data_IF_524215403357
#
_entry.id   IF_524215403357
#
_cell.length_a   1.000
_cell.length_b   1.000
_cell.length_c   1.000
_cell.angle_alpha   90.00
_cell.angle_beta   90.00
_cell.angle_gamma   90.00
#
_symmetry.space_group_name_H-M   'P 1'
#
loop_
_entity.id
_entity.type
_entity.pdbx_description
1 polymer ?
#
# COMPACT_ATOMS: atom_id res chain seq x y z
N UNK A 1 -0.98 -5.86 41.17
CA UNK A 1 -1.26 -7.52 41.69
C UNK A 1 -1.33 -8.14 40.41
N UNK A 2 -2.48 -7.63 38.86
CA UNK A 2 -2.90 -7.54 37.81
C UNK A 2 -1.58 -7.54 37.13
N UNK A 3 -1.37 -6.55 37.28
CA UNK A 3 -0.04 -6.15 36.09
C UNK A 3 1.46 -6.67 36.40
N UNK A 4 1.14 -7.46 37.46
CA UNK A 4 2.55 -8.21 37.76
C UNK A 4 2.75 -9.56 37.22
N UNK A 5 1.51 -9.95 36.99
CA UNK A 5 1.01 -11.20 36.20
C UNK A 5 1.32 -11.53 34.78
N UNK A 6 0.29 -9.99 34.39
CA UNK A 6 0.55 -9.35 33.30
C UNK A 6 1.97 -9.51 32.86
N UNK A 7 2.66 -8.37 32.95
CA UNK A 7 4.49 -8.29 32.54
C UNK A 7 5.10 -10.01 33.02
N UNK A 8 4.35 -11.17 33.75
CA UNK A 8 5.29 -12.31 33.52
C UNK A 8 4.60 -12.85 32.62
N UNK A 9 3.38 -13.00 32.30
CA UNK A 9 3.19 -13.52 31.00
C UNK A 9 3.70 -13.44 29.37
N UNK A 10 3.77 -11.59 29.45
CA UNK A 10 3.99 -11.16 28.31
C UNK A 10 5.66 -11.49 28.38
N UNK A 11 6.33 -11.32 29.44
CA UNK A 11 8.48 -10.67 29.00
C UNK A 11 8.95 -11.89 29.66
N UNK A 12 8.33 -12.81 30.36
CA UNK A 12 9.40 -13.68 31.32
C UNK A 12 9.63 -14.81 30.34
N UNK A 13 8.46 -15.18 29.52
CA UNK A 13 8.55 -16.68 28.77
C UNK A 13 8.62 -17.47 29.86
N UNK A 14 9.55 -18.82 29.63
CA UNK A 14 9.25 -20.07 30.23
C UNK A 14 8.34 -21.18 29.52
N UNK A 15 8.56 -22.27 30.38
CA UNK A 15 6.94 -22.61 30.12
C UNK A 15 5.76 -23.01 30.94
N UNK A 16 4.43 -23.09 30.45
CA UNK A 16 3.23 -22.80 31.14
C UNK A 16 2.30 -24.00 31.08
N UNK A 17 1.69 -24.44 31.89
CA UNK A 17 0.25 -25.04 31.56
C UNK A 17 -1.01 -24.45 30.40
N UNK A 18 -1.18 -24.71 29.18
CA UNK A 18 -1.94 -24.10 28.56
C UNK A 18 -3.40 -25.16 28.41
N UNK A 19 -4.75 -24.54 28.80
CA UNK A 19 -5.91 -25.13 28.69
C UNK A 19 -5.94 -25.24 27.10
N UNK A 20 -6.38 -26.75 26.72
CA UNK A 20 -6.51 -26.66 25.13
C UNK A 20 -7.85 -27.66 25.07
N UNK A 21 -8.80 -26.92 24.33
CA UNK A 21 -10.02 -27.25 23.69
C UNK A 21 -9.64 -28.19 22.61
N UNK A 22 -10.38 -29.76 22.68
CA UNK A 22 -10.46 -30.20 21.66
C UNK A 22 -12.05 -30.12 21.13
N UNK A 23 -11.87 -29.79 20.44
CA UNK A 23 -13.83 -29.69 19.81
C UNK A 23 -14.21 -31.15 19.49
N UNK A 24 -13.45 -31.66 18.94
CA UNK A 24 -14.01 -33.21 18.90
C UNK A 24 -14.13 -34.30 19.79
N UNK A 25 -13.36 -33.77 20.43
CA UNK A 25 -13.92 -34.57 21.93
C UNK A 25 -14.76 -33.64 22.95
N UNK A 26 -14.92 -32.73 23.25
CA UNK A 26 -15.29 -31.97 23.99
C UNK A 26 -14.46 -31.56 25.18
N UNK A 27 -13.51 -31.82 25.17
CA UNK A 27 -12.83 -31.79 26.43
C UNK A 27 -11.74 -31.23 26.77
N UNK A 28 -11.69 -30.30 27.75
CA UNK A 28 -10.54 -29.50 27.89
C UNK A 28 -8.99 -30.39 28.13
N UNK A 29 -7.69 -30.47 27.52
CA UNK A 29 -6.45 -30.91 28.07
C UNK A 29 -5.90 -29.87 28.84
N UNK A 30 -4.99 -29.79 29.70
CA UNK A 30 -3.99 -29.09 29.84
C UNK A 30 -2.02 -30.06 29.74
N UNK A 31 -2.08 -29.13 28.74
CA UNK A 31 -0.42 -29.42 28.15
C UNK A 31 0.75 -28.55 28.54
N UNK A 32 1.64 -28.97 28.65
CA UNK A 32 2.90 -28.17 28.85
C UNK A 32 3.17 -27.41 27.83
N UNK A 33 2.91 -26.27 27.01
CA UNK A 33 3.46 -25.23 26.01
C UNK A 33 4.50 -24.42 26.50
N UNK A 34 5.60 -23.83 25.51
CA UNK A 34 6.19 -23.15 25.34
C UNK A 34 5.52 -21.78 25.27
N UNK A 35 6.08 -20.47 26.11
CA UNK A 35 5.93 -19.14 25.34
C UNK A 35 7.33 -18.98 24.40
N UNK A 36 7.13 -18.64 23.19
CA UNK A 36 7.79 -18.21 22.36
C UNK A 36 8.30 -17.02 22.00
N UNK A 37 7.32 -16.02 22.85
CA UNK A 37 7.90 -14.87 23.24
C UNK A 37 7.98 -14.54 24.23
N UNK A 38 8.98 -13.56 24.47
CA UNK A 38 9.64 -12.89 25.97
C UNK A 38 10.77 -11.88 25.73
N UNK A 39 10.61 -11.16 26.43
CA UNK A 39 11.29 -9.79 26.34
C UNK A 39 12.56 -10.06 26.49
N UNK A 40 13.31 -9.27 25.14
CA UNK A 40 14.73 -9.71 24.45
C UNK A 40 15.82 -8.78 24.92
N UNK A 41 15.24 -7.15 25.59
CA UNK A 41 16.18 -6.28 26.06
C UNK A 41 15.51 -5.34 27.16
N UNK A 42 15.47 -5.04 27.87
CA UNK A 42 15.78 -4.26 29.27
C UNK A 42 16.16 -2.97 28.98
N UNK A 43 15.30 -2.10 29.23
CA UNK A 43 15.46 -0.56 29.45
C UNK A 43 15.39 -0.03 30.45
N UNK A 44 16.30 0.28 31.41
CA UNK A 44 16.48 1.16 32.70
C UNK A 44 16.77 2.27 32.61
N UNK A 45 16.21 3.24 33.34
CA UNK A 45 16.62 4.66 33.31
C UNK A 45 16.90 5.08 34.67
N UNK A 46 17.75 5.57 35.32
CA UNK A 46 18.80 6.04 36.55
C UNK A 46 17.70 6.56 36.95
N UNK A 47 16.99 6.42 38.89
CA UNK A 47 16.12 7.12 39.26
C UNK A 47 16.02 8.87 39.06
N UNK A 48 17.55 9.31 39.42
CA UNK A 48 18.26 10.44 39.57
C UNK A 48 17.50 11.42 38.01
N UNK A 49 18.24 10.73 37.06
CA UNK A 49 17.72 11.22 35.84
C UNK A 49 16.39 11.66 35.23
N UNK A 50 15.65 11.01 35.83
CA UNK A 50 14.09 11.57 35.69
C UNK A 50 13.52 12.30 36.79
N UNK A 51 14.30 12.62 38.06
CA UNK A 51 13.90 13.92 38.92
C UNK A 51 14.78 14.98 38.42
N UNK A 52 15.88 14.62 37.89
CA UNK A 52 16.40 15.99 36.97
C UNK A 52 16.06 16.34 36.13
N UNK A 53 15.38 15.82 35.07
CA UNK A 53 14.66 16.31 33.67
C UNK A 53 12.72 16.89 34.63
N UNK A 54 12.66 18.01 34.26
CA UNK A 54 12.20 18.76 32.71
C UNK A 54 11.89 18.01 31.50
N UNK A 55 12.13 16.27 31.53
CA UNK A 55 11.75 15.61 30.14
C UNK A 55 10.12 15.44 29.80
N UNK A 56 9.51 15.41 30.93
CA UNK A 56 7.98 16.05 30.85
C UNK A 56 8.08 17.45 30.53
N UNK A 57 8.13 18.34 30.80
CA UNK A 57 8.19 19.37 30.58
C UNK A 57 8.69 20.22 29.09
N UNK A 58 9.95 19.26 28.74
CA UNK A 58 10.70 19.57 27.66
C UNK A 58 9.98 18.87 26.36
N UNK A 59 9.52 17.80 26.53
CA UNK A 59 8.74 17.21 25.63
C UNK A 59 6.89 18.13 25.64
N UNK A 60 6.42 18.97 27.08
CA UNK A 60 5.27 19.39 26.65
C UNK A 60 6.17 20.89 25.98
N UNK A 61 7.17 21.08 25.92
CA UNK A 61 7.61 22.24 25.57
C UNK A 61 7.94 22.15 23.73
N UNK A 62 8.49 20.96 23.68
CA UNK A 62 8.54 20.60 22.17
C UNK A 62 7.34 20.36 21.66
N UNK A 63 6.26 20.08 22.25
CA UNK A 63 4.51 19.97 21.52
C UNK A 63 4.37 21.98 20.84
N UNK A 64 4.63 22.39 21.89
CA UNK A 64 4.52 23.68 22.39
C UNK A 64 5.17 24.69 21.68
N UNK A 65 6.45 24.64 21.51
CA UNK A 65 7.79 25.18 20.68
C UNK A 65 7.36 24.39 19.23
N UNK A 66 7.85 24.71 18.54
CA UNK A 66 8.17 24.43 17.34
C UNK A 66 9.75 24.59 17.50
N UNK A 67 10.33 23.35 17.78
CA UNK A 67 11.36 23.58 17.62
C UNK A 67 11.67 22.62 16.34
N UNK A 68 11.92 23.77 15.53
CA UNK A 68 11.49 23.21 13.92
C UNK A 68 12.34 22.53 13.78
N UNK A 69 11.82 21.31 13.09
CA UNK A 69 13.02 20.04 12.58
C UNK A 69 13.83 20.85 12.15
N UNK A 70 15.22 20.33 12.14
CA UNK A 70 16.09 21.18 11.39
C UNK A 70 16.01 21.98 10.17
N UNK A 71 15.76 23.02 9.51
CA UNK A 71 16.01 23.07 8.36
C UNK A 71 15.98 22.24 7.06
N UNK A 72 17.63 21.18 7.09
CA UNK A 72 18.08 20.61 6.24
C UNK A 72 16.55 19.11 6.54
N UNK A 73 16.87 18.47 7.70
CA UNK A 73 15.64 17.32 7.75
C UNK A 73 13.91 18.26 6.82
N UNK A 74 13.92 18.81 7.55
CA UNK A 74 12.33 19.78 7.21
C UNK A 74 12.69 19.49 5.55
N UNK A 75 13.31 19.93 4.87
CA UNK A 75 13.41 20.18 3.59
C UNK A 75 13.13 18.98 2.65
N UNK A 76 13.63 17.93 3.61
CA UNK A 76 13.94 16.80 2.70
C UNK A 76 13.10 15.81 3.24
N UNK A 77 12.20 15.94 4.19
CA UNK A 77 11.00 15.48 4.56
C UNK A 77 9.78 15.72 3.22
N UNK A 78 9.61 17.24 3.35
CA UNK A 78 8.88 17.74 2.38
C UNK A 78 8.88 18.03 1.12
N UNK A 79 10.43 17.71 0.62
CA UNK A 79 10.47 17.07 -0.48
C UNK A 79 9.94 15.35 -0.73
N UNK A 80 10.31 14.81 -0.15
CA UNK A 80 10.07 13.36 -0.53
C UNK A 80 8.31 13.36 0.13
N UNK A 81 7.78 14.48 0.81
CA UNK A 81 5.82 14.24 0.99
C UNK A 81 5.48 14.73 -0.71
N UNK A 82 6.13 15.52 -0.67
CA UNK A 82 5.59 16.21 -2.08
C UNK A 82 5.80 15.19 -3.07
N UNK A 83 6.74 14.81 -3.32
CA UNK A 83 7.38 13.47 -4.66
C UNK A 83 6.08 12.48 -4.20
N UNK A 84 6.13 12.15 -2.73
CA UNK A 84 4.86 11.17 -3.03
C UNK A 84 3.46 11.45 -2.95
N UNK A 85 3.21 12.25 -3.05
CA UNK A 85 1.43 12.92 -3.11
C UNK A 85 1.32 13.20 -4.88
N UNK A 86 2.59 13.75 -5.60
CA UNK A 86 2.72 13.61 -7.08
C UNK A 86 2.49 12.21 -7.60
N UNK A 87 3.12 11.42 -6.62
CA UNK A 87 3.23 9.90 -7.56
C UNK A 87 2.05 9.36 -7.20
N UNK A 88 1.15 9.48 -5.81
CA UNK A 88 -0.03 9.28 -5.74
C UNK A 88 -1.21 9.44 -6.32
N UNK A 89 -0.95 11.10 -6.42
CA UNK A 89 -2.33 11.15 -7.51
C UNK A 89 -2.06 10.52 -9.10
N UNK A 90 -1.09 10.03 -9.33
CA UNK A 90 -1.59 9.30 -10.27
C UNK A 90 -2.20 7.79 -10.45
N UNK A 91 -2.20 7.22 -9.24
CA UNK A 91 -2.87 6.13 -8.31
C UNK A 91 -4.33 6.53 -8.45
N UNK A 92 -5.02 7.41 -8.95
CA UNK A 92 -6.27 7.53 -8.89
C UNK A 92 -7.38 6.29 -9.76
N UNK A 93 -8.64 6.44 -9.35
CA UNK A 93 -9.60 5.55 -9.95
C UNK A 93 -9.74 6.55 -11.85
N UNK A 94 -9.34 7.74 -11.33
CA UNK A 94 -9.80 8.74 -12.97
C UNK A 94 -8.79 8.20 -13.59
N UNK A 95 -7.49 8.41 -13.42
CA UNK A 95 -6.37 8.25 -14.04
C UNK A 95 -6.64 6.72 -14.77
N UNK A 96 -6.78 5.81 -14.30
CA UNK A 96 -7.09 4.80 -14.58
C UNK A 96 -7.99 4.21 -15.68
N UNK A 97 -9.22 5.08 -15.26
CA UNK A 97 -10.61 5.44 -16.13
C UNK A 97 -10.02 5.83 -17.36
N UNK A 98 -9.25 7.55 -17.32
CA UNK A 98 -9.23 8.14 -18.77
C UNK A 98 -7.96 7.41 -19.34
N UNK A 99 -7.09 6.90 -18.83
CA UNK A 99 -6.56 5.52 -19.91
C UNK A 99 -7.13 4.82 -20.67
N UNK A 100 -7.98 3.86 -20.10
CA UNK A 100 -9.02 3.44 -20.79
C UNK A 100 -9.68 4.00 -21.65
N UNK A 101 -10.33 5.20 -21.34
CA UNK A 101 -10.62 6.26 -22.10
C UNK A 101 -9.88 6.16 -23.69
N UNK A 102 -8.66 6.65 -23.24
CA UNK A 102 -8.22 7.42 -24.14
C UNK A 102 -7.50 6.13 -25.32
N UNK A 103 -7.36 4.90 -24.73
CA UNK A 103 -7.35 3.71 -25.69
C UNK A 103 -8.52 3.19 -26.04
N UNK A 104 -10.03 3.62 -25.78
CA UNK A 104 -11.08 2.95 -27.20
C UNK A 104 -11.35 4.04 -27.36
N UNK A 105 -10.84 5.76 -28.02
CA UNK A 105 -11.40 6.58 -28.48
C UNK A 105 -10.98 6.32 -29.80
N UNK A 106 -9.85 5.90 -29.96
CA UNK A 106 -10.01 5.36 -31.92
C UNK A 106 -10.95 4.51 -32.08
N UNK A 107 -11.46 3.74 -31.36
CA UNK A 107 -12.49 2.32 -31.84
C UNK A 107 -14.11 2.92 -31.89
N UNK A 108 -14.08 3.99 -31.12
CA UNK A 108 -15.38 4.85 -31.16
C UNK A 108 -15.74 6.00 -32.83
N UNK A 109 -14.67 5.85 -33.62
CA UNK A 109 -14.80 6.66 -35.12
C UNK A 109 -15.05 5.59 -35.80
N UNK A 110 -15.97 4.58 -35.28
CA UNK A 110 -15.81 3.35 -36.42
C UNK A 110 -17.38 3.57 -36.72
N UNK A 111 -18.35 4.10 -36.06
CA UNK A 111 -19.48 4.36 -36.50
C UNK A 111 -20.30 5.07 -36.62
N UNK A 112 -19.12 5.92 -37.77
CA UNK A 112 -19.30 7.20 -38.85
C UNK A 112 -19.34 6.93 -39.79
N UNK A 113 -20.01 6.35 -41.37
CA UNK A 113 -20.05 6.23 -42.15
C UNK A 113 -19.01 6.55 -42.93
N UNK A 114 -17.65 6.32 -43.51
CA UNK A 114 -16.88 6.48 -44.73
C UNK A 114 -15.50 5.56 -45.14
N UNK A 115 -15.98 4.67 -45.91
CA UNK A 115 -15.14 3.41 -46.39
C UNK A 115 -14.05 3.77 -46.76
N UNK A 116 -13.04 2.96 -46.21
CA UNK A 116 -11.43 2.68 -47.51
C UNK A 116 -10.45 3.84 -47.35
N UNK A 117 -10.42 4.87 -46.81
CA UNK A 117 -9.04 5.90 -46.25
C UNK A 117 -8.45 5.99 -45.78
N UNK A 118 -9.38 5.73 -44.43
CA UNK A 118 -9.41 5.56 -43.07
C UNK A 118 -8.29 4.66 -42.32
N UNK A 119 -8.76 3.27 -43.26
CA UNK A 119 -7.44 2.09 -42.88
C UNK A 119 -6.49 2.10 -42.44
N UNK A 120 -5.20 3.14 -42.61
CA UNK A 120 -4.03 2.87 -42.48
C UNK A 120 -4.20 4.14 -41.59
N UNK A 121 -4.29 5.27 -40.85
CA UNK A 121 -4.40 6.07 -39.81
C UNK A 121 -5.30 5.51 -38.92
N UNK A 122 -5.86 4.94 -38.93
CA UNK A 122 -6.50 3.67 -38.19
C UNK A 122 -6.25 3.20 -37.30
N UNK A 123 -5.33 1.96 -38.14
CA UNK A 123 -4.45 0.94 -38.01
C UNK A 123 -3.33 1.62 -37.07
N UNK A 124 -2.68 2.87 -37.54
CA UNK A 124 -1.72 3.47 -37.09
C UNK A 124 -2.18 4.16 -35.40
N UNK A 125 -3.09 4.78 -35.49
CA UNK A 125 -3.95 5.37 -34.43
C UNK A 125 -4.26 3.76 -33.54
N UNK A 126 -4.19 2.73 -33.57
CA UNK A 126 -4.54 1.60 -32.93
C UNK A 126 -3.13 1.05 -32.33
N UNK A 127 -2.30 1.13 -33.41
CA UNK A 127 -0.91 0.74 -32.97
C UNK A 127 -0.60 1.56 -31.80
N UNK A 128 -1.03 2.66 -31.67
CA UNK A 128 -0.22 3.74 -30.75
C UNK A 128 -1.13 3.54 -29.67
N UNK A 129 -2.73 2.83 -29.67
CA UNK A 129 -3.76 2.71 -28.45
C UNK A 129 -2.37 1.42 -27.71
N UNK A 130 -2.81 0.52 -28.41
CA UNK A 130 -1.97 -0.88 -27.65
C UNK A 130 -0.75 -0.38 -27.58
N UNK A 131 0.12 0.09 -28.06
CA UNK A 131 1.61 0.68 -27.55
C UNK A 131 2.08 1.43 -26.14
N UNK A 132 0.35 2.07 -26.00
CA UNK A 132 0.38 2.93 -24.89
C UNK A 132 -0.53 2.31 -23.59
N UNK A 133 -1.29 1.34 -23.94
CA UNK A 133 -1.73 0.35 -22.96
C UNK A 133 -0.88 -0.36 -22.59
N UNK A 134 -0.04 -0.88 -23.41
CA UNK A 134 1.08 -1.93 -22.98
C UNK A 134 2.04 -1.81 -22.27
N UNK A 135 2.33 -0.02 -22.18
CA UNK A 135 3.25 0.45 -21.95
C UNK A 135 2.51 0.61 -20.08
N UNK A 136 1.56 1.44 -20.20
CA UNK A 136 0.85 2.01 -18.61
C UNK A 136 0.77 0.29 -18.01
N UNK A 137 0.27 -0.83 -18.92
CA UNK A 137 -0.06 -2.46 -18.07
C UNK A 137 1.29 -2.60 -17.61
N UNK A 138 2.24 -2.55 -18.11
CA UNK A 138 3.57 -3.60 -17.29
C UNK A 138 4.37 -2.15 -16.48
N UNK A 139 4.24 -0.76 -16.88
CA UNK A 139 5.28 0.39 -15.33
C UNK A 139 4.27 0.49 -14.79
N UNK A 140 2.51 0.59 -14.76
CA UNK A 140 1.78 1.14 -13.49
C UNK A 140 0.98 0.06 -13.60
N UNK A 141 0.30 -0.15 -14.39
CA UNK A 141 -1.08 -1.10 -13.84
C UNK A 141 -1.03 -2.49 -13.44
N UNK A 142 -0.10 -3.57 -13.65
CA UNK A 142 0.21 -4.46 -12.96
C UNK A 142 0.70 -4.43 -11.25
N UNK A 143 1.26 -3.22 -11.19
CA UNK A 143 2.16 -3.02 -9.92
C UNK A 143 1.26 -2.45 -8.75
N UNK A 144 -0.25 -1.86 -9.38
CA UNK A 144 -0.85 -1.60 -8.72
C UNK A 144 -2.05 -2.14 -8.07
N UNK A 145 -3.13 -1.97 -6.91
CA UNK A 145 -3.60 -3.37 -6.67
C UNK A 145 -4.84 -3.52 -7.11
N UNK A 146 -5.68 -4.45 -6.81
CA UNK A 146 -6.78 -5.01 -7.89
C UNK A 146 -7.69 -4.00 -7.99
N UNK A 147 -8.14 -3.54 -6.95
CA UNK A 147 -9.53 -1.94 -6.28
C UNK A 147 -9.43 -0.67 -7.20
N UNK A 148 -7.72 -0.60 -8.04
CA UNK A 148 -8.13 0.48 -8.37
C UNK A 148 -7.68 -0.03 -9.75
N UNK A 149 -6.78 -1.17 -10.67
CA UNK A 149 -6.71 -1.42 -11.51
C UNK A 149 -8.26 -1.88 -12.43
N UNK A 150 -9.04 -2.26 -11.91
CA UNK A 150 -10.35 -3.13 -11.91
C UNK A 150 -9.63 -4.57 -11.98
N UNK A 151 -10.17 -5.59 -12.89
CA UNK A 151 -10.38 -6.75 -13.84
C UNK A 151 -9.20 -6.74 -14.78
N UNK A 152 -8.73 -7.93 -15.21
CA UNK A 152 -7.79 -7.70 -15.96
C UNK A 152 -8.08 -8.03 -17.17
N UNK A 153 -9.77 -8.72 -17.14
CA UNK A 153 -10.23 -8.84 -18.64
C UNK A 153 -11.03 -7.52 -19.69
N UNK A 154 -10.88 -6.72 -18.94
CA UNK A 154 -11.43 -5.21 -19.09
C UNK A 154 -10.33 -5.02 -20.17
N UNK A 155 -9.00 -4.88 -19.80
CA UNK A 155 -7.81 -4.50 -20.66
C UNK A 155 -7.82 -5.38 -21.61
N UNK A 156 -7.94 -6.68 -21.22
CA UNK A 156 -7.82 -7.56 -22.31
C UNK A 156 -8.91 -7.34 -23.53
N UNK A 157 -9.97 -7.02 -23.13
CA UNK A 157 -10.98 -6.97 -24.45
C UNK A 157 -10.76 -5.48 -25.06
N UNK A 158 -10.32 -4.24 -24.61
CA UNK A 158 -9.83 -3.50 -25.18
C UNK A 158 -8.74 -3.85 -26.44
N UNK A 159 -7.58 -4.29 -25.63
CA UNK A 159 -6.68 -4.95 -26.65
C UNK A 159 -7.12 -5.72 -28.46
N UNK A 160 -7.62 -6.47 -27.28
CA UNK A 160 -8.50 -7.40 -28.38
C UNK A 160 -9.44 -6.91 -29.85
N UNK A 161 -9.68 -6.28 -29.11
CA UNK A 161 -10.66 -4.91 -30.43
C UNK A 161 -9.19 -4.45 -31.37
N UNK A 162 -8.73 -3.78 -30.68
CA UNK A 162 -7.50 -3.10 -31.49
C UNK A 162 -6.68 -3.94 -32.20
N UNK A 163 -6.46 -5.21 -31.99
CA UNK A 163 -5.75 -6.21 -32.60
C UNK A 163 -6.60 -7.02 -33.89
N UNK A 164 -7.75 -6.98 -33.38
CA UNK A 164 -8.93 -7.42 -34.61
C UNK A 164 -8.87 -6.06 -35.62
N UNK A 165 -8.81 -5.25 -35.62
CA UNK A 165 -8.65 -4.29 -36.59
C UNK A 165 -7.40 -4.13 -37.50
N UNK A 166 -6.17 -4.61 -37.09
CA UNK A 166 -5.29 -4.93 -38.17
C UNK A 166 -5.22 -5.89 -39.25
N UNK A 167 -5.25 -5.36 -40.51
CA UNK A 167 -5.38 -5.83 -41.51
C UNK A 167 -3.91 -5.70 -42.49
#
# INVERSE_FOLDING_TARGET
MHDDEEMKAQCFGGEYMGEVFDSTIKRVSYKRQKRWWNAYMLFYTRKDTIETSSLEQTMQNMILKESPVPKPIWNSVRRSNIAFSHNQDQFSLEHFNFMKKLCCMPLQIISGSQSVVRGSKHEEMSMLAVQMATKFLFQVGFHTKKALRGPASDWHDILCQHLRCSQ
#
